data_IF_097483673615
#
_entry.id   IF_097483673615
#
_cell.length_a   1.000
_cell.length_b   1.000
_cell.length_c   1.000
_cell.angle_alpha   90.00
_cell.angle_beta   90.00
_cell.angle_gamma   90.00
#
_symmetry.space_group_name_H-M   'P 1'
#
loop_
_entity.id
_entity.type
_entity.pdbx_description
1 polymer ?
#
# COMPACT_ATOMS: atom_id res chain seq x y z
N UNK A 1 -42.34 62.69 61.21
CA UNK A 1 -41.59 62.54 60.03
C UNK A 1 -41.10 60.90 60.14
N UNK A 2 -41.45 59.92 59.17
CA UNK A 2 -41.24 58.60 58.90
C UNK A 2 -40.21 58.33 58.08
N UNK A 3 -39.00 58.33 58.26
CA UNK A 3 -38.16 57.70 57.22
C UNK A 3 -38.26 56.46 56.38
N UNK A 4 -38.90 56.69 55.24
CA UNK A 4 -38.72 55.37 54.22
C UNK A 4 -37.24 54.73 53.93
N UNK A 5 -37.04 53.58 54.26
CA UNK A 5 -35.62 52.94 54.33
C UNK A 5 -36.00 52.42 52.83
N UNK A 6 -34.86 52.67 51.37
CA UNK A 6 -35.09 52.04 50.51
C UNK A 6 -33.98 51.15 50.30
N UNK A 7 -34.59 49.73 50.86
CA UNK A 7 -33.76 48.70 50.24
C UNK A 7 -33.64 48.36 48.89
N UNK A 8 -32.16 48.37 48.87
CA UNK A 8 -31.31 48.16 47.56
C UNK A 8 -31.95 46.58 47.08
N UNK A 9 -32.45 46.18 45.89
CA UNK A 9 -32.56 44.93 45.26
C UNK A 9 -31.07 44.65 44.31
N UNK A 10 -30.81 43.86 45.20
CA UNK A 10 -29.32 42.85 44.95
C UNK A 10 -29.73 42.61 43.27
N UNK A 11 -28.74 42.91 42.67
CA UNK A 11 -28.52 42.64 41.15
C UNK A 11 -28.63 40.87 41.50
N UNK A 12 -29.48 39.73 40.65
CA UNK A 12 -29.46 38.76 41.04
C UNK A 12 -28.40 38.19 40.06
N UNK A 13 -27.28 38.00 40.20
CA UNK A 13 -26.37 37.42 39.03
C UNK A 13 -27.05 36.25 38.36
N UNK A 14 -27.48 36.78 37.31
CA UNK A 14 -27.95 35.49 36.31
C UNK A 14 -26.19 34.74 35.93
N UNK A 15 -26.42 33.50 36.83
CA UNK A 15 -25.38 32.49 36.49
C UNK A 15 -25.29 32.14 35.30
N UNK A 16 -24.18 32.35 34.49
CA UNK A 16 -24.15 32.10 33.09
C UNK A 16 -24.52 30.56 32.88
N UNK A 17 -25.64 30.00 32.24
CA UNK A 17 -25.78 28.88 31.85
C UNK A 17 -24.87 28.22 31.00
N UNK A 18 -23.47 27.93 31.45
CA UNK A 18 -22.65 27.82 30.08
C UNK A 18 -23.43 26.64 29.21
N UNK A 19 -23.16 26.89 27.85
CA UNK A 19 -23.99 26.24 26.84
C UNK A 19 -23.17 24.65 27.04
N UNK A 20 -24.27 24.31 27.48
CA UNK A 20 -23.54 22.34 27.05
C UNK A 20 -22.48 21.83 25.95
N UNK A 21 -21.85 20.92 26.13
CA UNK A 21 -20.95 20.98 24.87
C UNK A 21 -20.83 18.80 24.61
N UNK A 22 -20.84 18.81 23.69
CA UNK A 22 -20.48 17.37 23.87
C UNK A 22 -19.28 17.10 22.42
N UNK A 23 -18.10 16.20 22.72
CA UNK A 23 -16.94 16.47 22.05
C UNK A 23 -16.79 14.37 22.24
N UNK A 24 -16.17 14.19 21.47
CA UNK A 24 -15.09 13.14 21.91
C UNK A 24 -13.55 13.43 21.50
N UNK A 25 -12.83 13.02 22.08
CA UNK A 25 -11.48 13.25 21.87
C UNK A 25 -10.64 12.07 21.19
N UNK A 26 -9.88 12.52 20.36
CA UNK A 26 -9.33 11.74 19.60
C UNK A 26 -9.03 12.43 18.27
N UNK A 27 -7.89 11.50 17.45
CA UNK A 27 -7.63 11.85 15.84
C UNK A 27 -8.73 11.65 14.93
N UNK A 28 -9.27 12.42 14.12
CA UNK A 28 -10.10 12.05 12.96
C UNK A 28 -9.88 11.86 11.42
N UNK A 29 -9.94 10.84 11.31
CA UNK A 29 -11.54 9.61 11.59
C UNK A 29 -10.38 8.91 12.70
N UNK A 30 -11.70 8.55 14.04
CA UNK A 30 -11.43 8.01 14.71
C UNK A 30 -11.26 6.40 14.24
N UNK A 31 -9.95 5.53 14.45
CA UNK A 31 -9.35 4.70 13.41
C UNK A 31 -10.26 3.32 14.83
N UNK A 32 -10.63 2.14 13.95
CA UNK A 32 -11.12 1.40 14.55
C UNK A 32 -10.59 0.13 13.61
N UNK A 33 -10.77 -1.43 14.38
CA UNK A 33 -9.98 -2.84 13.46
C UNK A 33 -11.17 -3.51 13.63
N UNK A 34 -11.90 -4.14 12.81
CA UNK A 34 -12.51 -5.59 12.43
C UNK A 34 -11.81 -6.32 13.43
N UNK A 35 -13.06 -6.90 14.25
CA UNK A 35 -12.75 -7.68 15.67
C UNK A 35 -12.08 -7.19 16.84
N UNK A 36 -11.61 -5.99 16.80
CA UNK A 36 -11.23 -5.41 18.14
C UNK A 36 -11.94 -4.10 18.68
N UNK A 37 -12.07 -4.56 19.69
CA UNK A 37 -13.39 -4.07 21.19
C UNK A 37 -12.55 -2.87 21.26
N UNK A 38 -13.46 -2.07 20.38
CA UNK A 38 -13.26 -0.04 21.08
C UNK A 38 -13.97 0.49 22.13
N UNK A 39 -13.66 1.37 22.82
CA UNK A 39 -14.60 2.50 23.49
C UNK A 39 -13.88 4.33 23.54
N UNK A 40 -15.37 4.46 22.91
CA UNK A 40 -15.25 5.70 22.82
C UNK A 40 -16.15 6.30 23.79
N UNK A 41 -15.33 7.51 24.78
CA UNK A 41 -15.68 8.60 26.00
C UNK A 41 -16.09 9.45 25.61
N UNK A 42 -17.19 10.14 25.63
CA UNK A 42 -17.76 11.56 25.52
C UNK A 42 -17.17 12.78 26.34
N UNK A 43 -16.31 13.38 25.89
CA UNK A 43 -15.98 14.83 26.68
C UNK A 43 -17.48 15.73 26.96
N UNK A 44 -17.79 16.09 28.26
CA UNK A 44 -18.99 16.77 28.33
C UNK A 44 -18.59 17.80 29.29
N UNK A 45 -20.00 19.10 29.02
CA UNK A 45 -19.69 19.67 29.55
C UNK A 45 -21.20 20.70 29.94
N UNK A 46 -21.96 20.49 31.07
CA UNK A 46 -22.77 20.32 31.43
C UNK A 46 -23.79 18.99 31.86
N UNK A 47 -24.82 18.63 32.22
CA UNK A 47 -26.07 17.54 32.51
C UNK A 47 -26.35 17.30 30.53
N UNK A 48 -25.74 16.20 30.05
CA UNK A 48 -26.41 15.80 28.92
C UNK A 48 -26.72 13.97 29.11
N UNK A 49 -28.35 13.78 28.49
CA UNK A 49 -28.60 12.81 28.38
C UNK A 49 -29.32 12.33 27.11
N UNK A 50 -30.00 11.40 26.89
CA UNK A 50 -30.73 10.69 25.93
C UNK A 50 -29.94 10.52 24.33
N UNK A 51 -28.35 10.03 24.63
CA UNK A 51 -27.58 10.23 23.37
C UNK A 51 -28.21 9.22 22.18
N UNK A 52 -28.37 9.67 20.83
CA UNK A 52 -28.21 8.78 19.54
C UNK A 52 -27.34 9.45 18.78
N UNK A 53 -27.38 8.18 17.87
CA UNK A 53 -26.75 8.21 16.71
C UNK A 53 -27.66 8.61 15.63
N UNK A 54 -26.94 8.84 14.64
CA UNK A 54 -27.50 8.88 13.04
C UNK A 54 -26.16 9.55 11.68
N UNK A 55 -26.51 8.58 10.86
CA UNK A 55 -26.66 6.91 10.81
C UNK A 55 -26.07 5.97 11.76
N UNK A 56 -27.11 4.62 11.62
CA UNK A 56 -26.95 3.44 12.25
C UNK A 56 -25.26 3.25 12.61
N UNK A 57 -24.53 3.14 13.48
CA UNK A 57 -22.86 3.05 13.81
C UNK A 57 -22.75 1.31 12.95
N UNK A 58 -21.72 1.17 12.44
CA UNK A 58 -20.82 -0.06 11.65
C UNK A 58 -21.72 -1.30 12.54
N UNK A 59 -21.92 -2.77 12.20
CA UNK A 59 -22.15 -3.78 13.22
C UNK A 59 -21.52 -3.92 14.20
N UNK A 60 -21.85 -4.42 14.93
CA UNK A 60 -21.04 -4.60 16.38
C UNK A 60 -20.53 -3.43 16.84
N UNK A 61 -21.35 -2.08 16.66
CA UNK A 61 -21.05 -0.89 17.70
C UNK A 61 -22.33 -0.61 18.13
N UNK A 62 -22.29 0.00 19.80
CA UNK A 62 -23.26 0.95 19.70
C UNK A 62 -23.06 1.42 20.65
N UNK A 63 -23.84 2.77 21.12
CA UNK A 63 -24.18 3.85 21.61
C UNK A 63 -24.99 3.33 23.11
N UNK A 64 -24.43 4.04 24.02
CA UNK A 64 -24.89 4.03 25.22
C UNK A 64 -25.95 5.26 25.70
N UNK A 65 -27.22 4.90 25.48
CA UNK A 65 -28.02 5.99 25.58
C UNK A 65 -28.30 7.44 26.79
N UNK A 66 -27.44 6.57 27.90
CA UNK A 66 -27.49 7.37 28.92
C UNK A 66 -26.14 7.46 29.09
N UNK A 67 -25.04 7.33 28.76
CA UNK A 67 -23.57 7.95 29.09
C UNK A 67 -22.77 8.42 27.69
N UNK A 68 -23.84 8.44 26.58
CA UNK A 68 -22.84 8.46 25.31
C UNK A 68 -21.66 7.62 24.86
N UNK A 69 -21.32 6.95 25.65
CA UNK A 69 -20.25 5.40 25.24
C UNK A 69 -20.41 5.13 23.54
N UNK A 70 -19.71 5.32 23.16
CA UNK A 70 -19.54 4.31 22.02
C UNK A 70 -18.98 3.00 22.31
N UNK A 71 -19.27 1.99 21.93
CA UNK A 71 -18.37 0.72 22.32
C UNK A 71 -19.03 -0.37 21.47
N UNK A 72 -17.69 -1.81 21.28
CA UNK A 72 -18.36 -2.59 20.98
C UNK A 72 -17.20 -2.96 19.78
N UNK A 73 -17.53 -4.23 19.33
CA UNK A 73 -16.14 -4.65 18.27
C UNK A 73 -16.92 -4.68 16.80
N UNK A 74 -16.39 -3.87 16.18
CA UNK A 74 -16.80 -4.09 14.33
C UNK A 74 -16.55 -5.42 14.15
N UNK A 75 -17.25 -5.27 12.65
CA UNK A 75 -17.88 -6.39 12.24
C UNK A 75 -17.42 -6.18 10.65
N UNK A 76 -17.65 -5.19 10.14
CA UNK A 76 -17.44 -4.45 9.06
C UNK A 76 -16.35 -3.57 8.72
N UNK A 77 -15.55 -3.71 7.64
CA UNK A 77 -15.09 -2.71 6.89
C UNK A 77 -15.83 -1.24 6.57
N UNK A 78 -15.61 -0.58 6.67
CA UNK A 78 -16.12 0.94 6.70
C UNK A 78 -15.15 1.75 6.05
N UNK A 79 -15.00 2.56 5.19
CA UNK A 79 -14.07 4.04 4.77
C UNK A 79 -14.64 5.01 5.90
N UNK A 80 -13.89 5.76 5.76
CA UNK A 80 -14.35 7.37 6.65
C UNK A 80 -15.98 7.79 6.71
N UNK A 81 -16.60 7.62 7.89
CA UNK A 81 -17.91 7.84 7.70
C UNK A 81 -18.58 8.49 8.83
N UNK A 82 -19.16 9.80 8.33
CA UNK A 82 -19.70 10.88 9.21
C UNK A 82 -21.12 10.29 10.41
N UNK A 83 -20.77 10.66 11.28
CA UNK A 83 -22.07 10.10 12.40
C UNK A 83 -22.36 11.16 13.30
N UNK A 84 -23.74 11.17 13.25
CA UNK A 84 -24.07 12.49 13.98
C UNK A 84 -24.67 12.13 15.06
N UNK A 85 -23.53 12.18 16.19
CA UNK A 85 -24.30 12.41 17.78
C UNK A 85 -25.07 12.82 18.48
N UNK A 86 -26.11 13.05 18.90
CA UNK A 86 -26.86 13.62 19.61
C UNK A 86 -26.96 13.42 20.84
N UNK A 87 -27.36 14.90 21.59
CA UNK A 87 -28.02 14.53 23.12
C UNK A 87 -28.60 15.69 23.41
N UNK A 88 -29.34 15.26 24.38
CA UNK A 88 -30.57 16.59 24.97
C UNK A 88 -30.27 17.26 26.42
N UNK A 89 -29.88 18.53 26.63
CA UNK A 89 -29.82 18.95 27.61
C UNK A 89 -30.67 20.24 27.93
N UNK A 90 -31.48 20.21 29.19
CA UNK A 90 -32.42 20.79 29.60
C UNK A 90 -33.21 21.49 28.47
N UNK A 91 -33.80 20.48 27.36
CA UNK A 91 -34.79 21.14 26.55
C UNK A 91 -33.94 21.35 25.40
N UNK A 92 -32.49 21.55 24.94
CA UNK A 92 -32.18 22.07 23.76
C UNK A 92 -31.35 20.69 23.10
N UNK A 93 -31.13 20.51 22.38
CA UNK A 93 -30.31 19.45 21.12
C UNK A 93 -28.81 19.73 21.43
N UNK A 94 -27.74 18.85 21.38
CA UNK A 94 -26.22 19.17 21.53
C UNK A 94 -25.74 18.23 20.33
N UNK A 95 -25.30 18.30 18.97
CA UNK A 95 -24.76 17.41 18.34
C UNK A 95 -22.99 17.28 18.46
N UNK A 96 -22.73 16.49 18.19
CA UNK A 96 -21.06 16.62 17.36
C UNK A 96 -21.06 15.43 16.56
N UNK A 97 -20.41 15.58 15.37
CA UNK A 97 -20.19 15.12 13.86
C UNK A 97 -18.60 14.21 14.44
N UNK A 98 -18.94 12.88 14.19
CA UNK A 98 -17.79 11.64 14.89
C UNK A 98 -17.80 10.93 13.72
N UNK A 99 -16.77 11.07 13.08
CA UNK A 99 -16.02 10.59 12.00
C UNK A 99 -15.17 9.01 11.80
N UNK A 100 -15.66 8.03 11.76
CA UNK A 100 -15.33 6.49 12.15
C UNK A 100 -14.85 5.58 10.87
N UNK A 101 -13.48 5.21 11.05
CA UNK A 101 -13.35 4.38 9.90
C UNK A 101 -13.14 2.66 10.37
N UNK A 102 -13.28 2.24 9.92
CA UNK A 102 -13.66 0.50 10.21
C UNK A 102 -12.23 -0.08 9.23
N UNK A 103 -11.05 -0.52 9.75
CA UNK A 103 -10.26 -1.21 8.67
C UNK A 103 -10.35 -2.72 8.60
N UNK A 104 -9.85 -3.30 7.76
CA UNK A 104 -9.84 -4.70 8.20
C UNK A 104 -8.33 -4.98 7.76
N UNK A 105 -7.80 -5.66 9.24
CA UNK A 105 -6.42 -6.29 8.80
C UNK A 105 -6.06 -7.19 7.65
N UNK A 106 -4.06 -6.79 7.20
CA UNK A 106 -4.38 -7.87 6.26
C UNK A 106 -4.16 -9.52 6.43
N UNK A 107 -4.95 -10.31 5.96
CA UNK A 107 -4.86 -11.35 6.12
C UNK A 107 -4.91 -12.09 4.73
N UNK A 108 -4.51 -13.83 4.48
CA UNK A 108 -3.97 -14.64 3.55
C UNK A 108 -3.38 -14.23 2.55
N UNK A 109 -2.63 -13.70 3.19
CA UNK A 109 -1.17 -13.32 2.18
C UNK A 109 -1.01 -14.53 1.52
N UNK A 110 -0.81 -14.46 0.16
CA UNK A 110 0.08 -15.71 -0.08
C UNK A 110 0.41 -15.47 -1.54
N UNK A 111 1.22 -16.13 -2.10
CA UNK A 111 1.77 -16.24 -3.85
C UNK A 111 2.16 -17.38 -4.34
N UNK A 112 2.22 -17.44 -5.54
CA UNK A 112 2.50 -19.03 -6.10
C UNK A 112 3.87 -19.39 -5.92
N UNK A 113 4.31 -20.69 -5.51
CA UNK A 113 5.13 -20.82 -4.71
C UNK A 113 5.00 -22.66 -4.96
N UNK A 114 6.13 -23.28 -5.13
CA UNK A 114 7.55 -22.76 -5.23
C UNK A 114 8.00 -22.02 -6.46
N UNK A 115 8.61 -20.72 -6.08
CA UNK A 115 9.39 -19.90 -7.53
C UNK A 115 10.54 -20.29 -8.45
N UNK A 116 10.61 -20.77 -9.35
CA UNK A 116 11.91 -20.75 -10.02
C UNK A 116 12.12 -20.03 -10.67
N UNK A 117 13.31 -19.16 -10.67
CA UNK A 117 13.76 -18.11 -11.31
C UNK A 117 15.23 -19.12 -12.04
N UNK A 118 15.91 -18.46 -13.04
CA UNK A 118 17.14 -18.47 -13.83
C UNK A 118 17.99 -17.53 -13.69
N UNK A 119 19.13 -17.49 -13.30
CA UNK A 119 20.49 -16.62 -13.65
C UNK A 119 20.21 -15.74 -15.34
N UNK A 120 20.47 -14.80 -14.89
CA UNK A 120 20.42 -13.84 -16.14
C UNK A 120 19.18 -13.37 -16.72
N UNK A 121 18.24 -14.06 -16.55
CA UNK A 121 16.33 -14.29 -16.85
C UNK A 121 16.01 -12.89 -15.78
N UNK A 122 14.98 -12.41 -16.55
CA UNK A 122 13.95 -11.65 -15.67
C UNK A 122 13.43 -12.55 -15.06
N UNK A 123 12.61 -12.46 -13.70
CA UNK A 123 11.29 -13.06 -13.73
C UNK A 123 10.44 -12.08 -13.56
N UNK A 124 9.19 -13.15 -14.42
CA UNK A 124 7.96 -12.50 -14.38
C UNK A 124 7.29 -11.73 -13.27
N UNK A 125 6.66 -10.61 -13.13
CA UNK A 125 6.40 -9.71 -11.91
C UNK A 125 5.57 -10.88 -11.16
N UNK A 126 5.45 -11.21 -10.02
CA UNK A 126 4.43 -12.01 -9.09
C UNK A 126 3.89 -11.20 -7.53
N UNK A 127 2.79 -11.16 -7.71
CA UNK A 127 1.82 -10.17 -7.62
C UNK A 127 1.50 -11.11 -6.17
N UNK A 128 1.24 -10.60 -5.09
CA UNK A 128 0.75 -11.29 -3.89
C UNK A 128 -1.08 -11.32 -4.58
N UNK A 129 -1.57 -12.54 -3.42
CA UNK A 129 -3.09 -12.54 -3.09
C UNK A 129 -3.39 -12.00 -2.17
N UNK A 130 -4.33 -11.36 -1.54
CA UNK A 130 -3.90 -10.28 -0.16
C UNK A 130 -5.48 -9.89 0.30
N UNK A 131 -6.30 -10.10 1.08
CA UNK A 131 -7.43 -9.73 1.41
C UNK A 131 -7.04 -8.91 2.86
N UNK A 132 -7.81 -7.86 3.19
CA UNK A 132 -7.95 -6.32 3.57
C UNK A 132 -6.51 -5.18 3.27
N UNK A 133 -6.61 -4.66 4.25
CA UNK A 133 -5.64 -3.44 3.72
C UNK A 133 -3.80 -3.79 4.11
N UNK A 134 -3.29 -3.55 3.44
CA UNK A 134 -2.00 -3.44 3.28
C UNK A 134 -1.04 -2.21 2.49
N UNK A 135 -0.40 -1.74 3.76
CA UNK A 135 0.66 -0.61 3.68
C UNK A 135 1.63 -0.84 2.88
N UNK A 136 2.43 -1.42 3.69
CA UNK A 136 4.12 -1.72 3.77
C UNK A 136 3.94 -3.74 3.35
N UNK A 137 5.04 -4.43 2.73
CA UNK A 137 5.74 -4.97 2.55
C UNK A 137 7.14 -5.12 2.57
N UNK A 138 7.46 -6.54 3.35
CA UNK A 138 8.87 -6.40 3.77
C UNK A 138 8.98 -8.50 3.65
N UNK A 139 10.18 -8.51 3.38
CA UNK A 139 11.00 -10.16 3.28
C UNK A 139 12.22 -10.55 4.13
N UNK A 140 11.79 -11.42 4.81
CA UNK A 140 12.81 -11.90 5.57
C UNK A 140 13.48 -13.30 5.38
N UNK A 141 14.72 -13.85 4.85
CA UNK A 141 15.73 -13.04 4.75
C UNK A 141 16.01 -11.71 3.77
N UNK A 142 16.96 -11.51 3.39
CA UNK A 142 17.37 -10.85 2.15
C UNK A 142 16.90 -11.98 0.89
N UNK A 143 16.18 -11.06 -0.11
CA UNK A 143 16.06 -11.90 -1.43
C UNK A 143 17.37 -12.31 -2.17
N UNK A 144 17.75 -13.08 -3.39
CA UNK A 144 18.61 -13.38 -3.96
C UNK A 144 18.81 -12.04 -4.99
N UNK A 145 20.40 -11.97 -5.03
CA UNK A 145 20.85 -10.34 -5.98
C UNK A 145 20.40 -10.73 -7.57
N UNK A 146 19.62 -9.29 -7.45
CA UNK A 146 18.82 -8.68 -8.67
C UNK A 146 17.55 -9.22 -8.28
N UNK A 147 16.78 -9.68 -7.07
CA UNK A 147 15.15 -10.30 -6.76
C UNK A 147 15.21 -8.76 -5.97
N UNK A 148 14.39 -8.27 -6.25
CA UNK A 148 13.35 -7.39 -5.21
C UNK A 148 12.08 -7.35 -4.90
N UNK A 149 11.34 -6.82 -4.32
CA UNK A 149 10.32 -6.86 -3.37
C UNK A 149 9.54 -6.15 -3.73
N UNK A 150 8.96 -5.22 -4.01
CA UNK A 150 8.29 -4.05 -4.36
C UNK A 150 7.78 -3.29 -2.82
N UNK A 151 7.90 -2.66 -2.03
CA UNK A 151 7.32 -2.37 -0.45
C UNK A 151 6.11 -1.75 -0.17
N UNK A 152 5.36 -1.93 -1.24
CA UNK A 152 3.96 -0.79 -1.44
C UNK A 152 3.35 -1.57 -2.12
N UNK A 153 3.59 -2.34 -2.89
CA UNK A 153 2.58 -3.53 -3.53
C UNK A 153 2.56 -4.66 -3.63
N UNK A 154 3.86 -5.09 -2.97
CA UNK A 154 4.31 -6.93 -2.57
C UNK A 154 4.61 -7.81 -3.63
N UNK A 155 4.38 -7.27 -5.10
CA UNK A 155 5.64 -7.62 -6.05
C UNK A 155 6.80 -8.16 -5.99
N UNK A 156 6.55 -9.58 -6.66
CA UNK A 156 8.59 -9.91 -6.31
C UNK A 156 8.83 -9.67 -8.28
N UNK A 157 9.36 -9.26 -8.05
CA UNK A 157 11.02 -9.02 -9.89
C UNK A 157 11.73 -8.99 -10.09
N UNK A 158 12.74 -8.99 -11.00
CA UNK A 158 13.99 -8.92 -11.25
C UNK A 158 14.73 -9.51 -11.61
N UNK A 159 16.03 -9.31 -11.60
CA UNK A 159 16.89 -10.32 -13.18
C UNK A 159 17.98 -10.79 -11.93
N UNK A 160 18.37 -12.01 -11.58
CA UNK A 160 18.74 -12.89 -10.34
C UNK A 160 20.17 -12.77 -11.38
N UNK A 161 21.58 -12.19 -10.24
CA UNK A 161 22.64 -12.59 -10.88
C UNK A 161 23.31 -14.11 -10.28
N UNK A 162 23.05 -14.33 -9.13
CA UNK A 162 23.55 -15.23 -8.65
C UNK A 162 22.74 -16.63 -8.25
N UNK A 163 23.29 -17.77 -8.76
CA UNK A 163 22.78 -19.17 -8.18
C UNK A 163 22.05 -19.42 -7.18
N UNK A 164 21.04 -20.17 -6.33
CA UNK A 164 21.18 -19.71 -5.22
C UNK A 164 20.12 -21.33 -5.16
N UNK A 165 20.25 -22.12 -4.09
CA UNK A 165 19.46 -23.69 -3.75
C UNK A 165 17.69 -22.65 -3.06
N UNK A 166 17.02 -23.86 -2.90
CA UNK A 166 15.89 -23.89 -2.93
C UNK A 166 15.78 -23.28 -1.35
N UNK A 167 14.86 -22.07 -0.61
CA UNK A 167 15.23 -21.11 0.57
C UNK A 167 14.21 -20.98 0.58
N UNK A 168 13.21 -21.19 2.07
CA UNK A 168 12.22 -19.77 2.36
C UNK A 168 12.25 -18.59 2.85
N UNK A 169 11.75 -17.82 2.15
CA UNK A 169 11.65 -16.30 2.74
C UNK A 169 10.29 -15.61 3.01
N UNK A 170 10.42 -15.60 4.11
CA UNK A 170 9.20 -14.72 4.96
C UNK A 170 8.85 -13.50 4.40
N UNK A 171 7.49 -13.62 3.92
CA UNK A 171 6.99 -12.21 3.13
C UNK A 171 5.89 -11.91 4.33
N UNK A 172 6.15 -10.75 4.97
CA UNK A 172 5.16 -10.02 6.08
C UNK A 172 4.89 -8.46 5.00
N UNK A 173 2.88 -9.06 4.85
CA UNK A 173 2.41 -7.60 4.79
C UNK A 173 2.09 -7.35 6.01
N UNK A 174 2.16 -5.59 5.85
CA UNK A 174 2.00 -4.80 7.05
C UNK A 174 1.02 -3.70 7.33
N UNK A 175 -0.13 -3.60 8.00
CA UNK A 175 -0.68 -2.06 8.19
C UNK A 175 -0.57 -1.64 9.95
N UNK A 176 -1.25 -0.71 9.83
CA UNK A 176 -1.95 -0.05 11.38
C UNK A 176 -2.68 -1.02 11.86
N UNK A 177 -3.51 -1.88 10.95
CA UNK A 177 -4.47 -2.91 11.41
C UNK A 177 -4.02 -4.16 11.95
N UNK A 178 -2.76 -4.62 11.22
CA UNK A 178 -2.13 -5.68 11.48
C UNK A 178 -1.08 -6.66 10.67
N UNK A 179 -1.00 -7.32 10.69
CA UNK A 179 -0.22 -8.31 9.81
C UNK A 179 -0.61 -9.49 9.63
N UNK A 180 -0.10 -9.95 8.51
CA UNK A 180 -0.14 -11.11 7.81
C UNK A 180 1.50 -11.82 7.34
N UNK A 181 1.66 -12.78 7.29
CA UNK A 181 2.78 -13.44 6.04
C UNK A 181 2.76 -14.90 5.62
N UNK A 182 3.21 -15.05 4.86
CA UNK A 182 3.56 -16.20 4.39
C UNK A 182 4.92 -16.57 3.54
N UNK A 183 5.27 -17.82 3.63
CA UNK A 183 6.36 -18.53 3.39
C UNK A 183 6.55 -18.70 1.96
N UNK A 184 7.57 -18.13 1.17
CA UNK A 184 8.39 -18.34 -0.23
C UNK A 184 9.16 -18.93 0.03
N UNK A 185 8.88 -19.89 -1.17
CA UNK A 185 9.69 -20.83 -1.37
C UNK A 185 10.44 -20.17 -2.94
N UNK A 186 11.55 -20.36 -2.86
CA UNK A 186 12.47 -19.71 -4.13
C UNK A 186 13.85 -20.39 -4.22
N UNK A 187 13.75 -20.88 -5.78
CA UNK A 187 15.27 -21.12 -6.26
C UNK A 187 15.67 -20.87 -7.45
N UNK A 188 17.17 -20.17 -7.41
CA UNK A 188 17.56 -19.55 -8.98
C UNK A 188 18.20 -20.84 -9.19
N UNK A 189 17.95 -20.89 -10.36
CA UNK A 189 18.92 -21.87 -11.35
C UNK A 189 20.08 -21.49 -11.96
N UNK A 190 21.53 -21.90 -12.13
CA UNK A 190 22.34 -21.05 -13.07
C UNK A 190 21.59 -20.70 -14.45
N UNK A 191 22.25 -19.34 -14.57
CA UNK A 191 22.04 -19.78 -16.14
C UNK A 191 22.39 -20.93 -17.26
N UNK A 192 21.83 -21.45 -18.13
CA UNK A 192 22.22 -22.69 -18.89
C UNK A 192 23.62 -22.52 -19.63
N UNK A 193 24.42 -23.06 -19.50
CA UNK A 193 25.76 -23.37 -20.17
C UNK A 193 25.57 -23.53 -21.45
N UNK A 194 25.75 -22.22 -22.40
CA UNK A 194 25.77 -22.67 -23.36
C UNK A 194 26.90 -23.49 -23.91
N UNK A 195 26.35 -24.75 -24.79
CA UNK A 195 26.93 -25.80 -25.05
C UNK A 195 27.84 -25.05 -25.71
N UNK A 196 29.17 -24.99 -25.00
CA UNK A 196 30.55 -24.74 -26.32
C UNK A 196 30.13 -25.46 -27.33
N UNK A 197 29.99 -25.62 -28.68
CA UNK A 197 30.03 -26.25 -29.58
C UNK A 197 31.37 -26.18 -29.90
N UNK A 198 31.95 -27.68 -29.18
CA UNK A 198 33.32 -27.67 -29.09
C UNK A 198 33.53 -27.92 -30.79
N UNK A 199 34.11 -26.82 -31.17
CA UNK A 199 35.15 -26.68 -32.33
C UNK A 199 35.84 -28.03 -32.14
N UNK A 200 35.86 -29.17 -32.60
CA UNK A 200 36.48 -30.37 -33.24
C UNK A 200 37.94 -30.11 -33.68
N UNK A 201 39.11 -29.39 -33.22
CA UNK A 201 39.75 -29.21 -34.11
C UNK A 201 39.98 -30.10 -35.74
N UNK A 202 39.03 -29.76 -36.41
CA UNK A 202 39.66 -30.78 -37.86
C UNK A 202 40.66 -31.27 -37.75
N UNK A 203 41.11 -32.91 -37.27
CA UNK A 203 42.10 -34.05 -37.81
C UNK A 203 42.83 -33.89 -38.90
N UNK A 204 44.04 -32.69 -39.23
CA UNK A 204 44.52 -33.02 -39.99
C UNK A 204 45.11 -34.18 -40.34
N UNK A 205 44.48 -34.75 -41.53
CA UNK A 205 45.07 -36.64 -41.55
C UNK A 205 46.27 -35.90 -42.26
N UNK A 206 47.33 -36.82 -42.45
CA UNK A 206 48.43 -36.65 -43.48
C UNK A 206 48.02 -37.03 -44.76
N UNK A 207 47.51 -36.25 -45.31
CA UNK A 207 47.40 -37.04 -47.12
C UNK A 207 47.94 -36.17 -47.80
N UNK A 208 49.01 -36.58 -48.59
CA UNK A 208 49.69 -36.44 -50.21
C UNK A 208 48.94 -35.83 -50.17
N UNK A 209 48.23 -34.60 -51.33
CA UNK A 209 47.22 -34.75 -52.67
C UNK A 209 47.88 -32.59 -53.00
N UNK A 210 48.46 -32.68 -53.86
CA UNK A 210 48.99 -32.53 -55.53
C UNK A 210 48.18 -30.52 -55.31
N UNK A 211 48.83 -29.75 -55.35
CA UNK A 211 48.55 -28.19 -55.60
C UNK A 211 48.10 -27.81 -57.13
N UNK A 212 46.81 -27.90 -57.49
CA UNK A 212 46.53 -27.54 -58.96
C UNK A 212 46.30 -26.03 -58.76
N UNK A 213 47.20 -25.22 -59.28
CA UNK A 213 46.92 -23.70 -59.68
C UNK A 213 45.09 -23.48 -60.20
N UNK A 214 44.94 -22.47 -59.48
CA UNK A 214 43.12 -22.23 -60.01
C UNK A 214 43.60 -20.81 -61.15
N UNK A 215 42.69 -21.46 -61.84
CA UNK A 215 42.94 -20.14 -63.41
C UNK A 215 42.00 -18.42 -62.88
N UNK A 216 42.77 -17.70 -62.69
CA UNK A 216 42.04 -16.13 -62.92
C UNK A 216 41.09 -16.06 -63.58
N UNK A 217 40.06 -16.58 -63.20
CA UNK A 217 38.83 -15.16 -64.18
C UNK A 217 38.11 -13.99 -63.59
N UNK A 218 38.58 -13.14 -64.60
CA UNK A 218 37.87 -11.85 -64.70
C UNK A 218 36.81 -11.30 -64.25
N UNK A 219 37.73 -10.09 -63.22
CA UNK A 219 36.35 -8.89 -62.98
C UNK A 219 35.73 -8.65 -63.68
N UNK A 220 34.65 -7.93 -64.46
CA UNK A 220 33.95 -6.79 -65.19
C UNK A 220 34.52 -5.43 -64.22
N UNK A 221 34.86 -4.34 -64.80
CA UNK A 221 35.08 -2.61 -64.36
C UNK A 221 33.80 -2.61 -64.66
N UNK A 222 33.47 -1.19 -64.02
CA UNK A 222 32.40 -0.37 -64.50
C UNK A 222 31.03 -0.32 -63.56
N UNK A 223 30.56 0.53 -62.97
CA UNK A 223 30.42 1.90 -63.20
C UNK A 223 29.93 3.18 -62.09
N UNK A 224 30.83 4.20 -62.11
CA UNK A 224 31.07 5.43 -60.98
C UNK A 224 29.75 6.12 -61.16
N UNK A 225 29.84 6.70 -60.47
CA UNK A 225 29.32 8.27 -60.27
C UNK A 225 27.69 8.18 -59.60
N UNK A 226 27.51 8.97 -58.61
CA UNK A 226 27.03 10.48 -58.69
C UNK A 226 26.57 10.72 -57.02
N UNK A 227 27.81 11.31 -56.59
CA UNK A 227 27.69 12.64 -55.98
C UNK A 227 25.94 13.58 -56.19
N UNK A 228 25.63 13.83 -54.50
CA UNK A 228 24.87 14.95 -54.33
C UNK A 228 24.35 14.97 -52.84
N UNK A 229 24.89 15.97 -52.31
CA UNK A 229 24.74 17.56 -52.18
C UNK A 229 23.87 17.19 -50.95
N UNK A 230 24.06 17.53 -49.98
CA UNK A 230 23.57 18.56 -49.06
C UNK A 230 22.58 19.65 -49.00
N UNK A 231 21.58 19.76 -48.40
CA UNK A 231 21.04 20.85 -47.33
C UNK A 231 20.80 20.80 -45.83
N UNK A 232 21.68 21.87 -45.13
CA UNK A 232 21.01 22.03 -43.88
C UNK A 232 20.08 23.64 -44.22
N UNK A 233 19.79 23.47 -42.62
CA UNK A 233 18.53 24.66 -42.98
C UNK A 233 17.51 23.95 -41.90
N UNK A 234 16.96 24.48 -41.33
CA UNK A 234 17.49 25.63 -40.25
C UNK A 234 16.07 25.52 -39.06
N UNK A 235 16.51 25.98 -37.91
CA UNK A 235 15.94 26.65 -36.91
C UNK A 235 14.07 27.31 -36.88
N UNK A 236 13.04 27.40 -36.49
CA UNK A 236 12.85 28.40 -35.71
C UNK A 236 11.62 27.57 -34.45
N UNK A 237 11.86 28.32 -33.03
CA UNK A 237 10.88 28.32 -32.25
C UNK A 237 9.37 28.93 -32.49
N UNK A 238 8.33 28.66 -31.66
CA UNK A 238 7.59 29.98 -31.78
C UNK A 238 6.65 28.78 -30.44
N UNK A 239 6.19 29.48 -29.44
CA UNK A 239 5.32 29.69 -28.63
C UNK A 239 4.62 28.01 -27.17
#
# INVERSE_FOLDING_TARGET
>A
MVACALAACGDGGRASLATPKLAYNGSMPFPAVIGEAIVLTPAVSGTLGQYRVSPALPAGLSIDERSGVISGTPKTASGPETFVVSATAAGARVTYPLVLSVTEPPHGLSYMSPVTATVGVALAPLSPSISGAADHFAVTPTLPRGILLDSSSGILSGTPTEASGLAPYTVTANSLAGNTRFILLLTVKPAPSGAIARHEPARWGPGRGRVQPVPSQNLPAGETESSGNIHAGDVRSHD
#
